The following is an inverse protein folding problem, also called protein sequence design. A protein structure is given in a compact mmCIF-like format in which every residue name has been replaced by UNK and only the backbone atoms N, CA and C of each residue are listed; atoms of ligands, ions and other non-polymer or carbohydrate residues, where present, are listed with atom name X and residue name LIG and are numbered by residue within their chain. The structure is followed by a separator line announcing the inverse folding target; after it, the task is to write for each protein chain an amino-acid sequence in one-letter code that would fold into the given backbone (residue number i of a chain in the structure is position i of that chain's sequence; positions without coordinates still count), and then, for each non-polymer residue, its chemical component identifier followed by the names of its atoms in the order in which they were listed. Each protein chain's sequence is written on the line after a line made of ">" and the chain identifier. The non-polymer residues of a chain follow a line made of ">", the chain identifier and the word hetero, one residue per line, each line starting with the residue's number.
data_IF_586635466315
#
_entry.id   IF_586635466315
#
_cell.length_a   1.000
_cell.length_b   1.000
_cell.length_c   1.000
_cell.angle_alpha   90.00
_cell.angle_beta   90.00
_cell.angle_gamma   90.00
#
_symmetry.space_group_name_H-M   'P 1'
#
loop_
_entity.id
_entity.type
_entity.pdbx_description
1 polymer ?
#
# COMPACT_ATOMS: atom_id res chain seq x y z
N UNK A 1 44.98 -21.67 19.13
CA UNK A 1 43.58 -21.34 18.11
C UNK A 1 42.14 -20.27 19.03
N UNK A 2 42.63 -20.41 19.95
CA UNK A 2 41.43 -19.54 21.15
C UNK A 2 41.37 -17.75 20.62
N UNK A 3 42.15 -17.51 20.13
CA UNK A 3 42.62 -15.72 19.72
C UNK A 3 42.11 -14.94 18.41
N UNK A 4 41.85 -16.11 17.86
CA UNK A 4 41.59 -15.63 16.38
C UNK A 4 39.83 -15.20 16.20
N UNK A 5 39.47 -15.82 17.17
CA UNK A 5 37.35 -15.55 17.19
C UNK A 5 37.20 -14.41 17.79
N UNK A 6 38.29 -13.83 18.49
CA UNK A 6 37.66 -12.75 19.26
C UNK A 6 37.69 -11.85 19.00
N UNK A 7 38.59 -11.29 17.63
CA UNK A 7 39.16 -10.26 16.57
C UNK A 7 38.00 -10.10 15.86
N UNK A 8 37.56 -11.34 15.47
CA UNK A 8 36.24 -11.79 14.20
C UNK A 8 35.15 -10.92 14.76
N UNK A 9 34.77 -11.22 16.20
CA UNK A 9 33.53 -10.89 17.03
C UNK A 9 33.94 -9.56 17.13
N UNK A 10 34.69 -8.84 17.47
CA UNK A 10 35.05 -7.30 17.40
C UNK A 10 34.50 -6.82 16.47
N UNK A 11 34.85 -7.19 15.17
CA UNK A 11 34.90 -6.66 13.89
C UNK A 11 33.17 -6.55 13.10
N UNK A 12 32.70 -7.35 13.74
CA UNK A 12 31.33 -7.73 12.96
C UNK A 12 30.14 -6.67 14.36
N UNK A 13 30.76 -6.87 15.84
CA UNK A 13 29.85 -5.67 16.46
C UNK A 13 30.32 -4.03 16.02
N UNK A 14 31.57 -3.61 15.49
CA UNK A 14 31.89 -2.17 14.97
C UNK A 14 31.28 -2.20 13.62
N UNK A 15 30.95 -3.10 12.52
CA UNK A 15 30.07 -3.29 11.75
C UNK A 15 28.59 -2.99 11.93
N UNK A 16 28.04 -3.31 12.58
CA UNK A 16 26.95 -3.13 13.39
C UNK A 16 26.50 -2.31 13.94
N UNK A 17 27.25 -1.41 14.78
CA UNK A 17 27.20 -0.30 15.34
C UNK A 17 27.10 1.00 14.09
N UNK A 18 27.74 0.45 13.28
CA UNK A 18 28.18 1.62 12.13
C UNK A 18 26.75 1.69 11.42
N UNK A 19 26.39 0.85 11.05
CA UNK A 19 24.90 0.35 10.09
C UNK A 19 23.86 1.37 11.05
N UNK A 20 23.74 0.85 12.66
CA UNK A 20 22.88 1.19 13.31
C UNK A 20 22.54 2.73 13.64
N UNK A 21 23.82 3.52 13.13
CA UNK A 21 24.48 4.36 13.67
C UNK A 21 23.31 5.31 12.21
N UNK A 22 24.31 5.12 11.12
CA UNK A 22 23.52 5.66 9.76
C UNK A 22 22.20 5.20 9.62
N UNK A 23 21.49 3.84 9.89
CA UNK A 23 20.28 3.78 10.18
C UNK A 23 19.29 5.11 10.81
N UNK A 24 20.10 5.29 12.15
CA UNK A 24 19.59 6.09 13.02
C UNK A 24 19.57 7.43 12.34
N UNK A 25 20.72 8.05 12.04
CA UNK A 25 20.43 9.55 11.21
C UNK A 25 19.76 9.91 9.66
N UNK A 26 19.61 8.54 9.08
CA UNK A 26 18.45 8.37 8.10
C UNK A 26 17.31 8.75 8.48
N UNK A 27 16.52 8.37 9.75
CA UNK A 27 15.43 7.83 10.14
C UNK A 27 15.38 9.60 10.70
N UNK A 28 16.45 10.75 11.55
CA UNK A 28 16.27 11.48 11.41
C UNK A 28 15.86 12.34 10.51
N UNK A 29 16.66 12.50 9.37
CA UNK A 29 16.68 13.05 7.85
C UNK A 29 15.28 13.10 7.70
N UNK A 30 14.70 11.89 7.48
CA UNK A 30 13.42 11.81 7.41
C UNK A 30 12.20 12.17 7.97
N UNK A 31 12.15 12.24 9.09
CA UNK A 31 11.33 13.22 10.37
C UNK A 31 11.31 14.35 9.99
N UNK A 32 12.71 15.12 9.47
CA UNK A 32 12.75 16.59 9.46
C UNK A 32 12.26 17.21 8.30
N UNK A 33 12.01 16.32 7.02
CA UNK A 33 11.34 16.61 5.94
C UNK A 33 9.76 16.73 5.81
N UNK A 34 9.39 15.68 7.15
CA UNK A 34 7.75 15.72 7.26
C UNK A 34 7.13 17.15 8.28
N UNK A 35 8.47 17.38 9.28
CA UNK A 35 8.63 18.63 10.11
C UNK A 35 8.30 20.14 9.38
N UNK A 36 8.60 19.92 7.94
CA UNK A 36 8.35 21.47 7.42
C UNK A 36 7.16 21.80 6.16
N UNK A 37 5.95 21.25 6.69
CA UNK A 37 4.88 21.90 6.28
C UNK A 37 4.22 22.49 7.14
N UNK A 38 4.63 24.11 6.94
CA UNK A 38 4.04 25.17 7.29
C UNK A 38 2.74 25.11 7.38
N UNK A 39 1.95 25.71 8.82
CA UNK A 39 0.77 25.80 8.67
C UNK A 39 0.96 27.19 8.14
N UNK A 40 0.33 27.26 7.34
CA UNK A 40 -0.40 29.22 6.75
C UNK A 40 -0.83 29.50 7.92
N UNK A 41 -0.98 30.65 8.56
CA UNK A 41 -1.22 31.57 9.27
C UNK A 41 -3.17 31.96 9.04
N UNK A 42 -3.53 31.45 10.39
CA UNK A 42 -4.83 31.60 10.69
C UNK A 42 -4.55 30.90 11.89
N UNK A 43 -4.17 32.33 12.77
CA UNK A 43 -4.43 32.43 14.31
C UNK A 43 -4.11 33.79 15.05
N UNK A 44 -3.52 34.61 14.89
CA UNK A 44 -3.36 35.95 15.55
C UNK A 44 -5.15 36.88 15.38
N UNK A 45 -5.45 36.18 16.79
CA UNK A 45 -6.22 36.89 17.35
C UNK A 45 -7.34 36.19 18.32
N UNK A 46 -6.70 35.84 19.61
CA UNK A 46 -7.57 35.57 20.96
C UNK A 46 -6.10 34.98 22.16
N UNK A 47 -5.74 35.75 22.88
CA UNK A 47 -5.33 35.91 23.86
C UNK A 47 -4.86 37.10 24.57
N UNK A 48 -6.33 37.08 25.36
CA UNK A 48 -6.32 37.98 26.91
C UNK A 48 -7.90 38.04 27.35
N UNK A 49 -7.43 36.34 28.30
CA UNK A 49 -8.11 36.90 29.51
C UNK A 49 -8.01 35.42 30.55
N UNK A 50 -7.46 35.62 31.73
CA UNK A 50 -7.41 35.09 32.76
C UNK A 50 -8.10 33.93 33.76
N UNK A 51 -7.88 32.73 33.24
CA UNK A 51 -8.30 31.93 34.64
C UNK A 51 -9.98 31.62 34.89
N UNK A 52 -10.40 30.41 34.24
CA UNK A 52 -11.39 29.94 35.09
C UNK A 52 -11.36 28.26 34.96
N UNK A 53 -11.64 27.60 35.97
CA UNK A 53 -11.71 26.07 35.91
C UNK A 53 -13.04 25.28 35.45
N UNK A 54 -13.44 25.75 34.34
CA UNK A 54 -14.60 25.02 33.86
C UNK A 54 -14.20 23.59 33.40
N UNK A 55 -15.36 22.76 33.83
CA UNK A 55 -15.72 21.39 34.19
C UNK A 55 -15.92 21.25 32.49
N UNK A 56 -15.04 20.74 31.46
CA UNK A 56 -14.87 20.11 30.31
C UNK A 56 -16.18 19.02 30.05
N UNK A 57 -17.16 19.81 29.35
CA UNK A 57 -18.32 18.43 29.27
C UNK A 57 -17.46 17.53 28.00
N UNK A 58 -17.12 16.03 28.34
CA UNK A 58 -16.76 15.30 27.08
C UNK A 58 -18.72 15.28 26.73
N UNK A 59 -18.39 16.41 25.09
CA UNK A 59 -19.25 16.49 24.39
C UNK A 59 -19.22 14.70 22.94
N UNK A 60 -19.09 13.80 23.75
CA UNK A 60 -19.32 12.66 22.55
C UNK A 60 -20.59 13.05 21.26
N UNK A 61 -19.89 14.53 20.50
CA UNK A 61 -20.39 14.26 19.33
C UNK A 61 -20.11 13.50 18.49
N UNK A 62 -20.56 12.19 18.63
CA UNK A 62 -20.27 11.23 17.59
C UNK A 62 -20.81 11.80 15.76
N UNK A 63 -20.09 12.86 15.49
CA UNK A 63 -20.19 13.18 14.02
C UNK A 63 -20.52 11.60 13.29
N UNK A 64 -21.82 11.21 13.09
CA UNK A 64 -22.26 10.75 11.77
C UNK A 64 -21.80 11.35 10.55
N UNK A 65 -20.17 11.14 10.53
CA UNK A 65 -19.91 11.17 8.74
C UNK A 65 -21.07 10.59 8.01
N UNK A 66 -21.71 11.38 7.45
CA UNK A 66 -22.47 11.36 6.21
C UNK A 66 -21.51 10.35 4.88
N UNK A 67 -21.58 9.25 4.91
CA UNK A 67 -21.02 8.58 4.07
C UNK A 67 -21.48 8.61 2.51
N UNK A 68 -20.64 9.94 2.34
CA UNK A 68 -20.41 10.35 0.63
C UNK A 68 -20.45 8.79 0.01
N UNK A 69 -21.08 8.33 -0.60
CA UNK A 69 -21.05 7.08 -1.64
C UNK A 69 -20.35 8.00 -2.95
N UNK A 70 -18.50 7.39 -3.06
CA UNK A 70 -18.15 8.08 -3.72
C UNK A 70 -19.10 7.84 -5.34
N UNK A 71 -19.04 9.08 -6.24
CA UNK A 71 -19.32 9.24 -7.67
C UNK A 71 -19.09 7.82 -8.05
N UNK A 72 -19.89 7.16 -8.86
CA UNK A 72 -19.84 5.86 -9.67
C UNK A 72 -18.15 6.17 -10.59
N UNK A 73 -17.27 5.30 -10.97
CA UNK A 73 -16.38 5.47 -11.77
C UNK A 73 -16.36 6.24 -13.20
N UNK A 74 -15.98 6.87 -13.81
CA UNK A 74 -16.58 7.17 -15.20
C UNK A 74 -16.13 5.66 -15.91
N UNK A 75 -16.84 5.38 -16.76
CA UNK A 75 -16.73 4.44 -17.88
C UNK A 75 -16.05 4.87 -19.45
N UNK A 76 -15.42 3.79 -19.98
CA UNK A 76 -15.51 4.00 -20.93
C UNK A 76 -16.01 2.89 -22.03
N UNK A 77 -16.63 3.52 -22.78
CA UNK A 77 -17.33 2.72 -24.06
C UNK A 77 -16.79 2.49 -25.52
N UNK A 78 -15.66 3.23 -25.78
CA UNK A 78 -14.95 3.85 -26.67
C UNK A 78 -14.36 2.66 -27.49
N UNK A 79 -13.64 3.01 -28.64
CA UNK A 79 -12.62 1.62 -28.89
C UNK A 79 -11.63 2.03 -28.30
N UNK A 80 -10.52 0.50 -28.12
CA UNK A 80 -9.79 0.67 -26.92
C UNK A 80 -8.40 0.70 -27.92
N UNK A 81 -8.12 1.94 -27.82
CA UNK A 81 -7.37 2.90 -28.65
C UNK A 81 -6.47 3.94 -27.52
N UNK A 82 -5.14 4.36 -27.56
CA UNK A 82 -4.65 5.44 -26.98
C UNK A 82 -5.20 6.70 -26.81
N UNK A 83 -5.71 7.01 -28.23
CA UNK A 83 -6.82 8.64 -28.15
C UNK A 83 -7.97 8.24 -27.32
N UNK A 84 -8.65 7.24 -27.84
CA UNK A 84 -9.95 7.22 -26.79
C UNK A 84 -9.62 7.14 -25.43
N UNK A 85 -9.02 6.40 -25.08
CA UNK A 85 -8.36 6.36 -23.41
C UNK A 85 -7.92 8.03 -23.19
N UNK A 86 -7.71 8.73 -23.70
CA UNK A 86 -6.74 9.76 -23.18
C UNK A 86 -8.32 10.84 -23.37
N UNK A 87 -9.11 10.49 -24.36
CA UNK A 87 -10.16 11.28 -24.42
C UNK A 87 -11.22 10.95 -23.19
N UNK A 88 -11.30 9.40 -22.83
CA UNK A 88 -12.22 9.36 -21.38
C UNK A 88 -11.21 9.39 -20.08
N UNK A 89 -10.03 9.77 -19.97
CA UNK A 89 -9.42 9.51 -18.75
C UNK A 89 -7.79 10.61 -18.74
N UNK A 90 -7.63 11.36 -19.59
CA UNK A 90 -6.90 11.90 -19.94
C UNK A 90 -6.96 13.15 -18.71
N UNK A 91 -7.45 13.61 -18.13
CA UNK A 91 -7.75 14.01 -16.84
C UNK A 91 -6.71 14.09 -15.72
N UNK A 92 -5.85 12.81 -15.38
CA UNK A 92 -4.86 12.28 -15.19
C UNK A 92 -3.87 13.29 -15.46
N UNK A 93 -3.62 13.98 -14.91
CA UNK A 93 -2.26 15.06 -15.02
C UNK A 93 -1.24 14.19 -15.31
N UNK A 94 -0.40 14.07 -16.68
CA UNK A 94 1.00 13.52 -16.73
C UNK A 94 2.22 14.17 -15.86
N UNK A 95 2.80 12.77 -15.33
CA UNK A 95 4.02 13.61 -14.14
C UNK A 95 4.86 13.61 -15.42
N UNK A 96 5.47 14.63 -15.55
CA UNK A 96 6.67 14.83 -16.64
C UNK A 96 7.45 14.26 -16.20
N UNK A 97 7.73 14.02 -15.01
CA UNK A 97 9.00 13.32 -14.69
C UNK A 97 8.88 11.34 -14.91
N UNK A 98 7.76 10.79 -15.08
CA UNK A 98 7.12 9.80 -15.66
C UNK A 98 7.07 9.49 -16.74
N UNK A 99 6.47 10.59 -17.30
CA UNK A 99 6.59 10.91 -19.03
C UNK A 99 7.87 10.85 -19.55
N UNK A 100 8.86 11.27 -18.45
CA UNK A 100 10.29 11.36 -19.69
C UNK A 100 10.54 10.02 -19.47
N UNK A 101 10.49 8.84 -19.24
CA UNK A 101 10.91 7.71 -18.72
C UNK A 101 10.34 6.81 -19.12
N UNK A 102 8.64 7.12 -18.92
CA UNK A 102 7.46 5.82 -19.48
C UNK A 102 6.64 6.76 -20.12
N UNK A 103 6.27 7.32 -21.37
CA UNK A 103 5.15 7.61 -22.01
C UNK A 103 4.32 7.28 -22.00
N UNK A 104 3.37 7.90 -21.51
CA UNK A 104 1.90 7.75 -21.20
C UNK A 104 1.44 6.83 -22.40
N UNK A 105 1.24 7.42 -23.93
CA UNK A 105 0.40 7.08 -24.69
C UNK A 105 1.90 5.46 -25.05
N UNK A 106 2.69 5.58 -24.78
CA UNK A 106 3.43 4.66 -25.32
C UNK A 106 3.32 3.31 -23.87
N UNK A 107 3.60 3.55 -22.96
CA UNK A 107 2.96 2.48 -21.67
C UNK A 107 1.12 2.08 -21.79
N UNK A 108 0.36 3.03 -22.65
CA UNK A 108 -0.74 2.47 -22.62
C UNK A 108 -1.16 1.51 -24.01
N UNK A 109 -0.75 1.84 -25.05
CA UNK A 109 -0.02 1.19 -26.29
C UNK A 109 0.54 -0.19 -26.00
N UNK A 110 1.35 -0.58 -24.60
CA UNK A 110 1.66 -1.83 -24.74
C UNK A 110 1.09 -2.13 -23.68
N UNK A 111 -0.47 -1.98 -22.92
CA UNK A 111 -1.10 -2.40 -22.16
C UNK A 111 -2.01 -3.33 -23.28
N UNK A 112 -2.54 -2.15 -24.10
CA UNK A 112 -3.90 -2.57 -24.99
C UNK A 112 -3.03 -3.89 -26.12
N UNK A 113 -1.69 -3.90 -26.63
CA UNK A 113 -0.72 -4.86 -26.75
C UNK A 113 -0.73 -6.42 -26.28
N UNK A 114 -1.12 -6.40 -25.11
CA UNK A 114 -1.12 -7.11 -24.06
C UNK A 114 -2.55 -7.93 -23.85
N UNK A 115 -3.68 -7.07 -24.87
CA UNK A 115 -5.17 -7.96 -24.76
C UNK A 115 -5.88 -7.24 -23.44
N UNK A 116 -5.33 -5.91 -22.97
CA UNK A 116 -5.55 -5.20 -21.85
C UNK A 116 -6.76 -4.36 -21.83
N UNK A 117 -7.64 -4.70 -21.53
CA UNK A 117 -9.39 -3.76 -21.29
C UNK A 117 -9.28 -2.83 -20.49
N UNK A 118 -9.45 -1.67 -20.99
CA UNK A 118 -9.60 -0.14 -19.71
C UNK A 118 -10.94 -0.58 -19.62
N UNK A 119 -11.95 -0.21 -19.19
CA UNK A 119 -13.52 -0.46 -18.94
C UNK A 119 -13.61 0.99 -18.10
N UNK A 120 -12.83 1.51 -17.39
CA UNK A 120 -13.61 2.58 -16.46
C UNK A 120 -11.69 3.23 -15.47
N UNK A 121 -12.25 4.09 -14.91
CA UNK A 121 -11.30 5.42 -14.40
C UNK A 121 -10.57 4.59 -13.04
N UNK A 122 -10.99 3.80 -12.73
CA UNK A 122 -10.15 2.77 -11.51
C UNK A 122 -9.13 1.71 -12.27
N UNK A 123 -9.69 1.11 -13.60
CA UNK A 123 -8.64 0.34 -13.92
C UNK A 123 -7.63 1.27 -15.03
N UNK A 124 -8.11 2.52 -15.43
CA UNK A 124 -7.10 3.04 -15.93
C UNK A 124 -5.82 3.82 -14.58
N UNK A 125 -6.65 4.54 -14.10
CA UNK A 125 -5.71 4.99 -12.85
C UNK A 125 -4.92 3.66 -12.03
N UNK A 126 -5.50 2.46 -11.70
CA UNK A 126 -4.34 1.58 -11.56
C UNK A 126 -3.52 1.08 -12.41
N UNK A 127 -3.38 1.44 -14.03
CA UNK A 127 -2.16 0.82 -14.70
C UNK A 127 -1.13 2.24 -14.73
N UNK A 128 -1.98 3.41 -14.20
CA UNK A 128 -0.87 4.55 -14.07
C UNK A 128 -0.65 4.36 -12.96
N UNK A 129 -0.18 3.83 -11.91
CA UNK A 129 0.13 3.98 -10.30
C UNK A 129 1.02 3.14 -10.69
N UNK A 130 0.81 1.60 -11.28
CA UNK A 130 2.24 0.80 -12.02
C UNK A 130 3.32 1.33 -12.63
N UNK A 131 2.69 2.49 -13.82
CA UNK A 131 3.82 2.95 -14.59
C UNK A 131 4.67 4.12 -13.45
N UNK A 132 4.28 4.95 -12.50
CA UNK A 132 4.71 5.16 -11.56
C UNK A 132 5.57 4.29 -10.25
N UNK A 133 4.88 3.23 -10.11
CA UNK A 133 5.68 2.40 -9.41
C UNK A 133 6.87 2.38 -9.91
N UNK A 134 6.87 1.83 -11.23
CA UNK A 134 8.51 1.63 -11.96
C UNK A 134 9.46 2.90 -11.99
N UNK A 135 9.08 3.74 -12.36
CA UNK A 135 10.17 5.03 -11.92
C UNK A 135 10.69 4.70 -10.53
N UNK A 136 10.04 4.54 -9.63
CA UNK A 136 10.19 4.76 -7.84
C UNK A 136 11.51 3.01 -7.83
N UNK A 137 11.54 2.47 -8.79
CA UNK A 137 12.02 1.07 -8.59
C UNK A 137 13.16 1.41 -9.63
N UNK A 138 13.34 1.85 -10.82
CA UNK A 138 14.54 1.92 -11.50
C UNK A 138 15.93 2.01 -11.01
N UNK A 139 15.55 2.78 -9.99
CA UNK A 139 17.28 3.01 -8.98
C UNK A 139 17.37 2.75 -7.46
N UNK A 140 16.16 1.54 -7.88
CA UNK A 140 16.42 0.53 -6.48
C UNK A 140 17.05 -1.22 -6.21
N UNK A 141 18.43 -1.28 -7.08
CA UNK A 141 18.52 -2.84 -6.79
C UNK A 141 18.22 -3.37 -6.15
N UNK A 142 18.05 -3.21 -4.75
CA UNK A 142 17.76 -3.64 -3.57
C UNK A 142 16.79 -4.38 -3.77
N UNK A 143 15.32 -3.94 -4.09
CA UNK A 143 14.15 -4.17 -4.37
C UNK A 143 13.97 -5.26 -6.10
N UNK A 144 14.68 -4.97 -6.59
CA UNK A 144 14.53 -5.63 -7.88
C UNK A 144 15.24 -7.37 -7.77
N UNK A 145 16.10 -6.86 -7.05
CA UNK A 145 17.15 -8.40 -5.63
C UNK A 145 16.23 -9.20 -4.78
N UNK A 146 15.20 -8.50 -4.28
CA UNK A 146 14.51 -9.25 -3.51
C UNK A 146 13.08 -9.85 -3.89
N UNK A 147 12.79 -10.62 -3.10
CA UNK A 147 11.49 -11.57 -3.66
C UNK A 147 10.29 -10.82 -2.90
N UNK A 148 10.09 -9.03 -2.41
CA UNK A 148 9.10 -8.89 -2.16
C UNK A 148 7.81 -8.68 -2.65
N UNK A 149 8.01 -8.53 -4.12
CA UNK A 149 6.86 -8.71 -4.98
C UNK A 149 6.13 -9.62 -5.63
N UNK A 150 6.93 -10.76 -4.85
CA UNK A 150 6.40 -12.48 -5.47
C UNK A 150 6.82 -12.23 -6.63
N UNK A 151 7.99 -11.70 -7.12
CA UNK A 151 8.84 -12.03 -8.49
C UNK A 151 10.22 -12.84 -7.98
N UNK A 152 10.54 -13.94 -9.18
CA UNK A 152 12.24 -14.38 -8.75
C UNK A 152 13.12 -12.79 -9.08
N UNK A 153 13.60 -13.37 -7.37
CA UNK A 153 14.91 -12.48 -7.62
C UNK A 153 15.78 -11.94 -9.17
N UNK A 154 16.30 -10.94 -9.68
CA UNK A 154 17.29 -10.82 -10.46
C UNK A 154 18.21 -9.44 -10.22
N UNK A 155 18.80 -9.76 -11.45
CA UNK A 155 19.82 -8.25 -11.34
C UNK A 155 20.01 -8.02 -12.28
N UNK A 156 18.64 -7.48 -13.43
CA UNK A 156 18.71 -7.59 -14.70
C UNK A 156 17.73 -6.39 -14.43
N UNK A 157 17.64 -5.28 -14.58
CA UNK A 157 16.49 -4.25 -14.65
C UNK A 157 15.10 -4.30 -15.83
N UNK A 158 15.77 -5.05 -17.25
CA UNK A 158 14.59 -5.44 -18.10
C UNK A 158 14.22 -6.26 -17.81
N UNK A 159 14.52 -7.56 -17.32
CA UNK A 159 13.79 -8.64 -16.86
C UNK A 159 12.81 -8.39 -15.91
N UNK A 160 13.57 -7.26 -14.59
CA UNK A 160 11.94 -7.38 -13.40
C UNK A 160 10.91 -6.11 -14.25
N UNK A 161 11.54 -5.18 -14.67
CA UNK A 161 10.54 -4.56 -15.55
C UNK A 161 10.00 -5.18 -16.45
N UNK A 162 9.86 -6.50 -16.91
CA UNK A 162 8.73 -6.79 -17.54
C UNK A 162 8.21 -7.81 -16.91
N UNK A 163 8.71 -8.37 -15.74
CA UNK A 163 8.14 -9.01 -14.81
C UNK A 163 6.82 -8.45 -13.81
N UNK A 164 7.36 -7.57 -13.48
CA UNK A 164 6.64 -6.31 -12.98
C UNK A 164 5.45 -6.17 -13.33
N UNK A 165 5.78 -5.68 -14.73
CA UNK A 165 4.36 -5.21 -15.77
C UNK A 165 3.37 -6.19 -15.54
N UNK A 166 3.84 -7.57 -15.98
CA UNK A 166 3.06 -8.96 -15.99
C UNK A 166 2.50 -9.30 -14.67
N UNK A 167 2.94 -8.84 -13.53
CA UNK A 167 2.76 -8.99 -12.52
C UNK A 167 1.36 -8.25 -11.92
N UNK A 168 1.22 -6.65 -12.00
CA UNK A 168 0.51 -6.05 -12.33
C UNK A 168 -0.72 -6.01 -12.93
N UNK A 169 -0.23 -6.84 -13.92
CA UNK A 169 -1.54 -6.81 -14.84
C UNK A 169 -2.36 -7.60 -14.17
N UNK A 170 -1.79 -8.95 -13.89
CA UNK A 170 -2.27 -10.32 -13.03
C UNK A 170 -3.21 -9.84 -11.97
N UNK A 171 -2.34 -9.19 -11.67
CA UNK A 171 -3.01 -8.60 -9.38
C UNK A 171 -4.14 -8.09 -10.19
N UNK A 172 -4.42 -6.62 -11.08
CA UNK A 172 -5.48 -6.25 -11.32
C UNK A 172 -6.26 -7.25 -12.01
N UNK A 173 -6.22 -8.21 -12.66
CA UNK A 173 -7.20 -8.93 -13.53
C UNK A 173 -7.66 -9.99 -12.32
N UNK A 174 -6.92 -10.14 -11.16
CA UNK A 174 -7.55 -11.20 -9.97
C UNK A 174 -8.39 -10.26 -9.61
N UNK A 175 -7.91 -8.87 -9.24
CA UNK A 175 -9.11 -8.21 -8.28
C UNK A 175 -10.67 -8.30 -9.02
N UNK A 176 -10.24 -7.52 -10.56
CA UNK A 176 -11.65 -7.17 -11.18
C UNK A 176 -12.23 -8.47 -11.70
N UNK A 177 -11.83 -10.00 -11.65
CA UNK A 177 -12.10 -11.18 -11.96
C UNK A 177 -13.27 -11.40 -10.42
N UNK A 178 -12.44 -10.95 -9.52
CA UNK A 178 -13.43 -11.00 -7.82
C UNK A 178 -14.71 -10.12 -7.61
N UNK A 179 -14.35 -8.63 -7.86
CA UNK A 179 -15.52 -7.60 -8.02
C UNK A 179 -16.13 -8.01 -9.03
N UNK A 180 -16.16 -8.54 -9.91
CA UNK A 180 -17.24 -8.91 -10.79
C UNK A 180 -18.22 -9.78 -10.57
N UNK A 181 -17.41 -10.90 -9.79
CA UNK A 181 -18.21 -11.86 -9.27
C UNK A 181 -18.97 -11.88 -7.95
N UNK A 182 -18.05 -10.39 -7.12
CA UNK A 182 -18.97 -10.19 -5.96
C UNK A 182 -18.65 -8.77 -5.74
N UNK A 183 -19.80 -8.18 -6.02
CA UNK A 183 -20.46 -6.26 -6.28
C UNK A 183 -19.58 -6.07 -4.28
N UNK A 184 -20.01 -6.58 -3.11
CA UNK A 184 -19.54 -6.06 -1.97
C UNK A 184 -18.14 -6.73 -1.71
N UNK A 185 -16.92 -6.72 -2.65
CA UNK A 185 -15.47 -6.64 -2.37
C UNK A 185 -15.39 -5.67 -2.97
N UNK A 186 -14.84 -4.35 -2.01
CA UNK A 186 -14.12 -3.55 -2.29
C UNK A 186 -12.38 -3.12 -3.06
N UNK A 187 -12.25 -4.35 -2.86
CA UNK A 187 -10.95 -4.38 -2.98
C UNK A 187 -10.01 -5.43 -2.37
N UNK A 188 -8.54 -5.84 -2.08
CA UNK A 188 -8.20 -7.10 -1.42
C UNK A 188 -6.59 -6.43 -1.50
N UNK A 189 -5.84 -7.88 -1.09
CA UNK A 189 -4.60 -7.48 -0.76
C UNK A 189 -4.03 -9.12 -1.25
N UNK A 190 -3.12 -9.25 -1.66
CA UNK A 190 -1.71 -10.61 -2.43
C UNK A 190 -1.32 -11.03 -0.73
N UNK A 191 -0.99 -12.60 -0.52
CA UNK A 191 -0.44 -13.36 0.05
C UNK A 191 -0.25 -14.14 -0.36
N UNK A 192 0.47 -15.08 0.87
CA UNK A 192 1.63 -15.77 0.56
C UNK A 192 2.97 -15.82 0.58
N UNK A 193 3.77 -16.99 -0.04
CA UNK A 193 5.13 -17.11 -0.23
C UNK A 193 5.43 -16.33 -2.20
N UNK A 194 4.60 -16.49 -3.01
CA UNK A 194 4.69 -16.12 -4.23
C UNK A 194 3.65 -15.00 -4.37
N UNK A 195 2.99 -14.65 -3.19
CA UNK A 195 2.14 -13.46 -3.67
C UNK A 195 1.35 -13.84 -4.08
N UNK A 196 0.65 -15.14 -4.99
CA UNK A 196 -0.27 -15.46 -5.50
C UNK A 196 -1.89 -15.48 -4.87
N UNK A 197 -1.75 -15.90 -3.56
CA UNK A 197 -3.20 -15.69 -2.54
C UNK A 197 -3.67 -14.22 -2.77
N UNK A 198 -4.72 -14.09 -3.43
CA UNK A 198 -5.39 -12.96 -3.90
C UNK A 198 -7.19 -13.07 -2.43
N UNK A 199 -6.72 -12.17 -1.18
CA UNK A 199 -7.84 -12.10 -0.05
C UNK A 199 -8.50 -10.73 -0.77
N UNK A 200 -9.56 -11.02 -0.78
CA UNK A 200 -11.17 -9.63 -0.93
C UNK A 200 -11.23 -9.16 0.45
N UNK A 201 -11.31 -7.99 0.47
CA UNK A 201 -11.51 -6.90 1.30
C UNK A 201 -13.12 -6.55 0.88
N UNK A 202 -14.27 -6.99 1.82
CA UNK A 202 -15.61 -6.88 2.00
C UNK A 202 -15.75 -6.20 3.61
N UNK A 203 -17.02 -5.52 3.10
CA UNK A 203 -17.55 -5.38 4.69
C UNK A 203 -17.85 -6.06 5.86
N UNK A 204 -17.56 -6.24 7.01
CA UNK A 204 -17.64 -7.61 7.73
C UNK A 204 -16.85 -8.59 7.88
N UNK A 205 -15.43 -8.70 7.05
CA UNK A 205 -14.85 -9.36 7.02
C UNK A 205 -13.09 -8.69 7.46
N UNK A 206 -12.69 -9.88 8.04
CA UNK A 206 -11.26 -9.26 8.93
C UNK A 206 -10.13 -10.40 9.02
N UNK A 207 -9.09 -10.43 8.20
CA UNK A 207 -8.08 -11.36 8.48
C UNK A 207 -7.01 -11.07 9.21
N UNK A 208 -6.68 -12.11 10.44
CA UNK A 208 -5.94 -12.03 11.54
C UNK A 208 -4.60 -12.73 11.33
N UNK A 209 -3.67 -12.68 10.96
CA UNK A 209 -2.46 -13.18 11.07
C UNK A 209 -1.70 -13.23 12.55
N UNK A 210 -1.11 -14.18 12.63
CA UNK A 210 -1.21 -13.90 14.47
C UNK A 210 0.42 -14.41 14.15
N UNK A 211 1.12 -13.52 14.90
CA UNK A 211 2.97 -13.25 14.85
C UNK A 211 3.34 -13.48 16.46
N UNK A 212 4.08 -14.34 17.16
CA UNK A 212 4.20 -14.67 17.98
C UNK A 212 3.27 -14.31 19.40
N UNK A 213 3.82 -13.41 19.99
CA UNK A 213 2.77 -12.76 20.48
C UNK A 213 1.80 -11.80 20.09
N UNK A 214 1.94 -11.16 19.04
CA UNK A 214 1.32 -10.31 17.95
C UNK A 214 0.60 -10.61 17.54
N UNK A 215 -0.56 -9.55 16.62
CA UNK A 215 -0.95 -9.94 15.67
C UNK A 215 -1.62 -8.95 14.63
N UNK A 216 -1.43 -9.41 13.18
CA UNK A 216 -1.98 -8.22 12.63
C UNK A 216 -3.46 -8.66 11.81
N UNK A 217 -4.12 -7.29 11.46
CA UNK A 217 -5.64 -7.23 11.29
C UNK A 217 -5.10 -6.70 9.77
N UNK A 218 -6.07 -7.38 8.73
CA UNK A 218 -6.17 -6.75 7.71
C UNK A 218 -7.73 -6.78 7.05
N UNK A 219 -7.97 -6.11 6.52
CA UNK A 219 -9.52 -5.89 5.97
C UNK A 219 -9.82 -5.22 6.58
N UNK A 220 -11.27 -5.01 7.13
CA UNK A 220 -12.08 -3.93 7.67
C UNK A 220 -11.36 -3.67 9.28
N UNK A 221 -11.41 -2.88 9.54
CA UNK A 221 -10.88 -1.93 10.73
C UNK A 221 -11.64 -2.39 12.19
N UNK A 222 -11.32 -3.24 12.91
CA UNK A 222 -11.95 -3.72 14.57
C UNK A 222 -11.37 -2.23 15.45
N UNK A 223 -12.47 -2.33 16.24
CA UNK A 223 -12.12 -1.06 17.42
C UNK A 223 -11.23 -2.00 18.35
N UNK A 224 -10.34 -1.09 18.80
CA UNK A 224 -9.37 -1.70 19.99
C UNK A 224 -9.98 -2.85 21.08
N UNK A 225 -11.34 -2.61 21.28
CA UNK A 225 -12.11 -3.86 22.65
C UNK A 225 -12.45 -5.12 21.38
N UNK A 226 -12.85 -4.85 20.09
CA UNK A 226 -13.03 -5.86 19.77
C UNK A 226 -11.74 -6.97 19.20
N UNK A 227 -10.51 -5.97 18.72
CA UNK A 227 -9.17 -6.80 19.15
C UNK A 227 -8.76 -7.15 19.87
N UNK A 228 -9.12 -6.94 21.40
CA UNK A 228 -8.45 -7.30 22.23
C UNK A 228 -9.51 -8.72 22.76
N UNK A 229 -11.08 -8.42 22.36
CA UNK A 229 -11.67 -9.90 23.09
C UNK A 229 -11.35 -11.03 21.89
N UNK A 230 -11.12 -10.75 20.37
CA UNK A 230 -10.77 -11.52 19.30
C UNK A 230 -9.47 -12.04 20.00
N UNK A 231 -8.42 -11.40 20.36
CA UNK A 231 -7.21 -11.70 20.38
C UNK A 231 -6.74 -12.95 21.91
N UNK A 232 -7.28 -12.36 22.92
CA UNK A 232 -7.35 -12.94 24.43
C UNK A 232 -8.46 -13.65 24.67
N UNK A 233 -9.44 -12.82 24.68
CA UNK A 233 -10.68 -13.76 24.91
C UNK A 233 -10.88 -15.10 23.35
N UNK A 234 -10.85 -14.55 22.69
CA UNK A 234 -11.32 -16.02 21.38
C UNK A 234 -12.94 -15.18 20.80
N UNK A 235 -12.89 -14.35 21.45
CA UNK A 235 -14.80 -14.21 21.21
C UNK A 235 -14.65 -13.07 19.74
N UNK A 236 -15.37 -13.85 18.51
CA UNK A 236 -16.01 -12.79 17.63
C UNK A 236 -16.65 -12.17 17.82
N UNK A 237 -16.35 -10.67 16.90
CA UNK A 237 -17.07 -9.34 16.80
C UNK A 237 -18.64 -9.80 16.22
N UNK A 238 -19.54 -9.55 16.55
CA UNK A 238 -20.94 -9.46 16.10
C UNK A 238 -20.90 -9.23 14.49
N UNK A 239 -21.79 -9.91 13.65
CA UNK A 239 -21.19 -9.64 12.68
C UNK A 239 -20.22 -9.25 11.49
N UNK A 240 -19.00 -9.98 12.21
CA UNK A 240 -18.22 -9.66 11.33
C UNK A 240 -17.32 -11.31 11.21
N UNK A 241 -17.10 -11.41 9.59
CA UNK A 241 -16.09 -12.73 9.57
C UNK A 241 -15.12 -12.93 9.70
N UNK A 242 -14.19 -13.48 10.26
CA UNK A 242 -12.69 -13.64 11.36
C UNK A 242 -11.96 -14.66 10.21
N UNK A 243 -11.03 -14.75 9.25
CA UNK A 243 -10.67 -15.56 8.68
C UNK A 243 -9.12 -15.22 8.79
N UNK A 244 -8.53 -16.85 10.29
CA UNK A 244 -6.85 -16.72 10.34
C UNK A 244 -5.95 -17.11 9.60
N UNK A 245 -5.27 -16.44 9.32
CA UNK A 245 -4.24 -16.48 8.59
C UNK A 245 -3.11 -17.34 8.99
N UNK A 246 -2.88 -18.46 8.86
CA UNK A 246 -1.51 -19.91 9.23
C UNK A 246 -0.71 -19.00 8.49
N UNK A 247 0.63 -19.33 9.11
CA UNK A 247 2.17 -19.38 8.66
C UNK A 247 2.46 -20.73 8.22
N UNK A 248 2.22 -20.84 7.14
CA UNK A 248 2.94 -22.04 6.31
C UNK A 248 4.02 -22.03 7.26
N UNK A 249 5.02 -23.06 7.74
CA UNK A 249 5.86 -23.54 8.29
C UNK A 249 6.66 -24.22 7.15
N UNK A 250 7.50 -23.23 6.90
CA UNK A 250 8.76 -23.97 5.29
C UNK A 250 8.84 -25.09 6.68
N UNK A 251 9.19 -26.18 6.22
CA UNK A 251 9.39 -27.64 6.79
C UNK A 251 10.86 -27.91 6.20
#
# INVERSE_FOLDING_TARGET
>A
MKHKNKVQILVLLGIILIISFVFRKYQETLRRNDSKIEPTQIEEGIQKRVGVTTKIPVNTSTTQSQRHTPPPPKKHNGPQTVSALFESFGEILADPSVDEKYPQAEWLRMLLERGIIIEDYNDYSGYMAARRMLVKLEGKPELWTSDIFGLPPTNDWETFKAAFVDRKIWEYEQVRSVMRADPGVTGGFFTGEDKRTFLPAKPGRVYVKRQGTGAAFLGETLDETQQFDLLYNGITPEGYEVISLSLVKKC
#
